data_IF_090341098597
#
_entry.id   IF_090341098597
#
_cell.length_a   1.000
_cell.length_b   1.000
_cell.length_c   1.000
_cell.angle_alpha   90.00
_cell.angle_beta   90.00
_cell.angle_gamma   90.00
#
_symmetry.space_group_name_H-M   'P 1'
#
loop_
_entity.id
_entity.type
_entity.pdbx_description
1 polymer ?
#
# COMPACT_ATOMS: atom_id res chain seq x y z
N UNK A 1 -6.76 -10.57 -13.85
CA UNK A 1 -6.48 -11.35 -12.13
C UNK A 1 -8.24 -12.46 -12.52
N UNK A 2 -8.97 -11.83 -12.87
CA UNK A 2 -10.55 -12.44 -12.73
C UNK A 2 -10.07 -13.78 -13.74
N UNK A 3 -9.53 -14.43 -14.46
CA UNK A 3 -9.03 -15.76 -15.17
C UNK A 3 -7.98 -16.34 -14.15
N UNK A 4 -7.19 -16.07 -13.64
CA UNK A 4 -6.26 -16.33 -12.69
C UNK A 4 -6.97 -17.07 -11.50
N UNK A 5 -7.79 -16.58 -10.85
CA UNK A 5 -8.87 -17.01 -9.71
C UNK A 5 -9.95 -17.75 -10.11
N UNK A 6 -10.60 -17.91 -11.32
CA UNK A 6 -11.29 -18.52 -12.18
C UNK A 6 -10.43 -20.31 -12.49
N UNK A 7 -9.16 -20.32 -12.81
CA UNK A 7 -8.55 -21.63 -13.19
C UNK A 7 -8.39 -21.97 -11.66
N UNK A 8 -7.60 -21.15 -10.92
CA UNK A 8 -7.66 -21.44 -9.44
C UNK A 8 -8.84 -22.36 -8.34
N UNK A 9 -9.72 -21.84 -8.41
CA UNK A 9 -10.93 -21.89 -7.56
C UNK A 9 -12.17 -22.84 -8.50
N UNK A 10 -12.22 -22.27 -9.41
CA UNK A 10 -13.44 -23.30 -10.22
C UNK A 10 -12.85 -23.96 -11.05
N UNK A 11 -11.46 -24.32 -11.63
CA UNK A 11 -11.55 -25.35 -12.79
C UNK A 11 -10.09 -26.44 -11.56
N UNK A 12 -9.74 -26.16 -10.37
CA UNK A 12 -8.78 -26.54 -9.82
C UNK A 12 -7.07 -26.66 -10.14
N UNK A 13 -6.91 -26.13 -11.41
CA UNK A 13 -5.85 -26.03 -12.10
C UNK A 13 -4.87 -25.14 -11.53
N UNK A 14 -3.84 -25.35 -10.60
CA UNK A 14 -3.00 -24.35 -9.66
C UNK A 14 -1.69 -23.96 -10.73
N UNK A 15 -1.83 -25.40 -11.74
CA UNK A 15 -0.50 -24.93 -12.74
C UNK A 15 -0.63 -23.90 -13.57
N UNK A 16 -1.93 -24.10 -14.15
CA UNK A 16 -2.48 -23.14 -15.07
C UNK A 16 -2.95 -21.84 -14.40
N UNK A 17 -3.16 -21.38 -13.44
CA UNK A 17 -3.35 -20.19 -12.77
C UNK A 17 -2.21 -19.59 -12.60
N UNK A 18 -0.89 -20.16 -12.04
CA UNK A 18 0.55 -19.86 -12.18
C UNK A 18 1.03 -19.70 -13.11
N UNK A 19 0.51 -20.46 -14.33
CA UNK A 19 1.21 -19.36 -15.99
C UNK A 19 0.25 -17.96 -15.92
N UNK A 20 -0.92 -18.39 -15.79
CA UNK A 20 -1.48 -16.83 -16.42
C UNK A 20 -0.90 -15.75 -15.39
N UNK A 21 -0.70 -16.13 -14.13
CA UNK A 21 -0.03 -15.32 -13.62
C UNK A 21 1.40 -14.82 -13.64
N UNK A 22 2.21 -15.78 -13.97
CA UNK A 22 3.64 -15.46 -14.75
C UNK A 22 3.36 -14.53 -15.92
N UNK A 23 2.35 -14.77 -17.14
CA UNK A 23 2.23 -14.20 -18.10
C UNK A 23 1.85 -12.31 -17.35
N UNK A 24 1.04 -12.53 -16.72
CA UNK A 24 0.55 -10.86 -15.89
C UNK A 24 1.76 -10.13 -15.12
N UNK A 25 2.27 -11.12 -14.85
CA UNK A 25 3.95 -10.41 -13.98
C UNK A 25 4.79 -10.12 -15.46
N UNK A 26 4.91 -10.74 -16.13
CA UNK A 26 5.93 -10.21 -17.12
C UNK A 26 5.93 -8.77 -17.93
N UNK A 27 4.32 -8.52 -18.24
CA UNK A 27 3.40 -7.64 -18.86
C UNK A 27 3.71 -6.97 -17.97
N UNK A 28 3.06 -6.88 -16.54
CA UNK A 28 3.85 -5.22 -15.66
C UNK A 28 4.78 -4.97 -15.65
N UNK A 29 5.89 -5.94 -15.41
CA UNK A 29 7.42 -5.64 -15.10
C UNK A 29 8.02 -5.09 -17.01
N UNK A 30 7.28 -5.12 -17.65
CA UNK A 30 7.35 -4.63 -19.27
C UNK A 30 7.08 -3.61 -19.26
N UNK A 31 5.96 -2.69 -18.06
CA UNK A 31 5.25 -1.68 -18.14
C UNK A 31 5.90 -0.80 -17.54
N UNK A 32 6.40 -1.24 -16.82
CA UNK A 32 7.17 -0.59 -15.71
C UNK A 32 8.59 -0.38 -15.91
N UNK A 33 9.04 -1.18 -17.15
CA UNK A 33 10.30 -1.28 -17.59
C UNK A 33 10.33 0.07 -18.74
N UNK A 34 9.26 -0.03 -19.28
CA UNK A 34 8.65 0.83 -20.52
C UNK A 34 8.95 2.45 -19.70
N UNK A 35 8.30 2.32 -18.66
CA UNK A 35 7.57 3.42 -18.05
C UNK A 35 9.32 4.02 -17.76
N UNK A 36 10.46 3.46 -16.89
CA UNK A 36 11.14 3.49 -16.10
C UNK A 36 12.15 3.97 -17.51
N UNK A 37 12.11 3.41 -18.53
CA UNK A 37 12.87 4.13 -19.90
C UNK A 37 12.24 5.24 -20.36
N UNK A 38 11.00 5.31 -20.56
CA UNK A 38 10.72 6.77 -21.02
C UNK A 38 10.68 7.55 -20.13
N UNK A 39 10.84 7.78 -18.95
CA UNK A 39 11.32 8.89 -17.87
C UNK A 39 13.06 8.46 -18.10
N UNK A 40 13.78 8.21 -18.66
CA UNK A 40 14.94 8.22 -18.42
C UNK A 40 15.74 9.39 -19.57
N UNK A 41 15.99 10.49 -18.63
CA UNK A 41 16.16 11.86 -19.35
C UNK A 41 14.98 12.91 -18.93
N UNK A 42 14.06 12.80 -18.25
CA UNK A 42 13.23 13.75 -17.27
C UNK A 42 14.39 14.10 -16.31
N UNK A 43 15.07 15.10 -16.37
CA UNK A 43 15.42 15.91 -15.15
C UNK A 43 14.34 16.45 -14.32
N UNK A 44 13.87 15.76 -13.33
CA UNK A 44 12.96 16.98 -12.26
C UNK A 44 14.16 17.42 -11.70
N UNK A 45 14.67 18.67 -11.65
CA UNK A 45 14.60 19.84 -11.07
C UNK A 45 14.09 19.93 -9.51
N UNK A 46 14.42 19.27 -8.44
CA UNK A 46 13.63 19.42 -7.41
C UNK A 46 13.74 20.78 -7.51
N UNK A 47 13.06 21.75 -7.38
CA UNK A 47 13.05 23.15 -7.46
C UNK A 47 12.53 23.04 -5.26
N UNK A 48 13.47 23.72 -4.78
CA UNK A 48 13.19 24.16 -3.78
C UNK A 48 11.75 24.31 -2.73
N UNK A 49 11.68 23.88 -2.01
CA UNK A 49 9.99 24.35 -1.42
C UNK A 49 10.06 25.65 -0.89
N UNK A 50 9.47 26.04 -2.45
CA UNK A 50 9.19 27.55 -2.55
C UNK A 50 7.60 27.85 -1.68
N UNK A 51 7.96 28.52 -0.34
CA UNK A 51 6.58 28.55 0.50
C UNK A 51 5.85 29.45 -0.78
N UNK A 52 6.09 29.62 -2.00
CA UNK A 52 5.48 30.71 -2.47
C UNK A 52 3.86 30.32 -2.40
N UNK A 53 2.72 30.62 -1.71
CA UNK A 53 1.42 30.31 -2.34
C UNK A 53 1.15 30.37 -3.46
N UNK A 54 0.13 29.01 -3.70
CA UNK A 54 -0.36 29.08 -5.49
C UNK A 54 -0.81 29.67 -5.48
N UNK A 55 -0.88 30.51 -6.81
CA UNK A 55 -1.03 31.48 -7.45
C UNK A 55 -2.79 30.95 -7.61
N UNK A 56 -4.09 31.45 -6.92
CA UNK A 56 -5.20 31.36 -7.39
C UNK A 56 -5.71 32.16 -8.99
N UNK A 57 -5.79 30.94 -9.72
CA UNK A 57 -6.68 31.72 -11.03
C UNK A 57 -7.81 32.38 -10.77
N UNK A 58 -8.35 33.75 -10.81
CA UNK A 58 -9.82 34.21 -10.65
C UNK A 58 -10.22 33.09 -12.06
N UNK A 59 -10.96 32.15 -12.04
CA UNK A 59 -12.13 31.85 -13.30
C UNK A 59 -13.43 32.74 -13.21
N UNK A 60 -13.43 33.50 -14.61
CA UNK A 60 -15.21 34.38 -14.61
C UNK A 60 -16.22 32.69 -14.54
N UNK A 61 -17.58 33.33 -14.07
CA UNK A 61 -18.92 32.25 -13.29
C UNK A 61 -18.73 31.45 -14.20
N UNK A 62 -18.67 31.28 -15.64
CA UNK A 62 -19.13 30.40 -16.56
C UNK A 62 -18.06 29.76 -16.94
N UNK A 63 -17.00 29.80 -16.64
CA UNK A 63 -15.80 29.11 -16.42
C UNK A 63 -15.62 28.09 -15.47
N UNK A 64 -15.64 28.05 -13.98
CA UNK A 64 -15.79 27.91 -12.92
C UNK A 64 -16.78 26.67 -12.61
N UNK A 65 -18.24 27.23 -13.48
CA UNK A 65 -19.29 25.98 -13.61
C UNK A 65 -19.12 25.03 -14.27
N UNK A 66 -17.96 24.99 -15.31
CA UNK A 66 -17.67 23.76 -16.38
C UNK A 66 -16.52 23.37 -16.18
N UNK A 67 -15.38 23.96 -15.00
CA UNK A 67 -14.73 23.42 -14.39
C UNK A 67 -14.96 22.40 -13.10
N UNK A 68 -16.19 22.86 -12.11
CA UNK A 68 -16.95 22.06 -11.22
C UNK A 68 -17.52 21.08 -11.83
N UNK A 69 -18.42 21.42 -13.10
CA UNK A 69 -18.77 20.02 -14.07
C UNK A 69 -18.20 19.25 -14.47
N UNK A 70 -16.89 19.52 -14.97
CA UNK A 70 -15.73 18.27 -15.41
C UNK A 70 -15.21 17.61 -14.27
N UNK A 71 -15.08 18.02 -13.06
CA UNK A 71 -14.93 17.45 -11.80
C UNK A 71 -15.55 16.58 -11.34
N UNK A 72 -16.63 17.20 -11.24
CA UNK A 72 -18.42 16.40 -10.68
C UNK A 72 -18.59 15.24 -11.31
N UNK A 73 -18.86 15.26 -13.08
CA UNK A 73 -19.15 14.42 -13.43
C UNK A 73 -18.58 13.03 -13.13
N UNK A 74 -17.26 13.10 -13.38
CA UNK A 74 -15.96 11.09 -13.05
C UNK A 74 -17.18 11.03 -11.83
N UNK A 75 -16.80 12.22 -10.64
CA UNK A 75 -17.37 11.74 -9.44
C UNK A 75 -18.42 10.76 -9.15
N UNK A 76 -19.67 11.49 -9.96
CA UNK A 76 -20.90 11.23 -9.77
C UNK A 76 -20.87 9.57 -10.72
N UNK A 77 -20.62 9.90 -11.16
CA UNK A 77 -20.66 7.97 -12.22
C UNK A 77 -19.50 7.04 -12.05
N UNK A 78 -18.15 7.64 -11.19
CA UNK A 78 -17.37 6.22 -10.94
C UNK A 78 -17.48 5.85 -9.77
N UNK A 79 -18.22 6.86 -8.53
CA UNK A 79 -18.39 6.76 -7.23
C UNK A 79 -19.92 6.80 -6.73
N UNK A 80 -20.29 7.99 -7.11
CA UNK A 80 -22.01 8.01 -6.61
C UNK A 80 -23.31 7.03 -7.08
N UNK A 81 -22.60 6.78 -8.61
CA UNK A 81 -23.63 5.71 -8.92
C UNK A 81 -23.45 4.59 -8.75
N UNK A 82 -21.77 3.69 -8.20
CA UNK A 82 -21.87 2.70 -7.95
C UNK A 82 -22.50 2.39 -6.27
N UNK A 83 -22.29 3.51 -5.59
CA UNK A 83 -22.48 3.75 -3.77
C UNK A 83 -24.24 3.98 -3.99
N UNK A 84 -24.67 4.50 -4.91
CA UNK A 84 -26.28 4.31 -4.65
C UNK A 84 -26.52 3.12 -5.07
N UNK A 85 -26.19 2.43 -6.00
CA UNK A 85 -26.76 0.99 -6.42
C UNK A 85 -26.36 -0.03 -5.24
N UNK A 86 -25.18 -0.23 -4.59
CA UNK A 86 -24.60 -1.20 -3.36
C UNK A 86 -25.52 -0.40 -2.34
N UNK A 87 -26.30 0.61 -2.14
CA UNK A 87 -27.14 0.85 -0.75
C UNK A 87 -28.30 0.49 -1.00
N UNK A 88 -29.46 0.79 -2.39
CA UNK A 88 -30.34 0.13 -2.66
C UNK A 88 -30.40 -1.29 -2.48
N UNK A 89 -29.02 -2.57 -2.82
CA UNK A 89 -29.16 -3.55 -2.53
C UNK A 89 -29.35 -4.12 -1.35
N UNK A 90 -28.44 -3.24 -0.35
CA UNK A 90 -28.29 -2.98 0.89
C UNK A 90 -29.43 -3.04 1.47
N UNK A 91 -30.17 -2.50 1.18
CA UNK A 91 -31.77 -1.89 1.56
C UNK A 91 -32.70 -3.02 1.36
N UNK A 92 -32.46 -3.58 0.68
CA UNK A 92 -32.99 -5.14 0.17
C UNK A 92 -33.04 -6.07 0.87
N UNK A 93 -31.53 -6.06 1.14
CA UNK A 93 -30.97 -7.46 2.25
C UNK A 93 -31.03 -7.72 3.73
N UNK A 94 -30.45 -5.79 3.69
CA UNK A 94 -30.30 -5.59 5.49
C UNK A 94 -31.05 -6.73 6.52
N UNK A 95 -32.25 -6.63 6.35
CA UNK A 95 -32.82 -7.46 7.25
C UNK A 95 -32.93 -9.26 7.40
N UNK A 96 -32.04 -9.45 6.32
CA UNK A 96 -31.97 -10.98 5.89
C UNK A 96 -30.68 -11.42 6.32
N UNK A 97 -29.48 -10.18 6.53
CA UNK A 97 -28.47 -10.47 6.74
C UNK A 97 -27.69 -10.25 8.03
N UNK A 98 -28.43 -8.78 8.48
CA UNK A 98 -27.67 -8.00 9.63
C UNK A 98 -27.75 -8.73 10.86
N UNK A 99 -27.51 -10.61 10.70
CA UNK A 99 -27.43 -10.92 12.38
C UNK A 99 -26.19 -10.99 12.96
N UNK A 100 -26.22 -11.88 14.11
CA UNK A 100 -25.11 -12.03 14.79
C UNK A 100 -23.60 -12.41 14.03
N UNK A 101 -24.03 -12.96 13.15
CA UNK A 101 -22.77 -13.55 12.68
C UNK A 101 -21.99 -12.50 11.99
N UNK A 102 -23.24 -11.82 11.12
CA UNK A 102 -22.61 -10.84 10.24
C UNK A 102 -21.77 -9.94 11.02
N UNK A 103 -22.06 -9.43 12.54
CA UNK A 103 -21.34 -8.44 13.06
C UNK A 103 -20.03 -9.46 13.89
N UNK A 104 -20.23 -11.06 13.80
CA UNK A 104 -19.01 -11.54 14.49
C UNK A 104 -17.95 -11.19 13.28
N UNK A 105 -18.23 -11.69 11.91
CA UNK A 105 -17.05 -11.44 10.80
C UNK A 105 -16.82 -10.01 10.48
N UNK A 106 -17.49 -9.26 10.58
CA UNK A 106 -17.31 -8.06 10.60
C UNK A 106 -15.75 -7.89 11.32
N UNK A 107 -16.17 -7.71 13.07
CA UNK A 107 -15.56 -7.83 14.11
C UNK A 107 -14.42 -8.05 13.57
N UNK A 108 -14.33 -9.28 13.06
CA UNK A 108 -13.00 -10.20 12.41
C UNK A 108 -12.19 -9.65 11.65
N UNK A 109 -12.89 -9.08 10.26
CA UNK A 109 -12.08 -8.31 9.48
C UNK A 109 -11.59 -7.06 9.80
N UNK A 110 -12.03 -6.34 10.63
CA UNK A 110 -11.60 -5.07 11.26
C UNK A 110 -10.41 -5.24 11.85
N UNK A 111 -10.61 -6.26 12.87
CA UNK A 111 -9.30 -6.85 13.85
C UNK A 111 -8.04 -7.07 12.93
N UNK A 112 -8.72 -8.01 12.03
CA UNK A 112 -7.31 -8.36 10.71
C UNK A 112 -6.96 -6.83 10.29
N UNK A 113 -7.74 -6.58 9.89
CA UNK A 113 -7.06 -5.27 9.03
C UNK A 113 -6.37 -4.31 9.66
N UNK A 114 -6.56 -3.92 10.95
CA UNK A 114 -6.24 -3.22 11.71
C UNK A 114 -4.56 -3.58 12.66
N UNK A 115 -4.63 -4.99 12.61
CA UNK A 115 -3.46 -5.76 12.63
C UNK A 115 -2.38 -5.92 11.54
N UNK A 116 -3.01 -5.94 11.03
CA UNK A 116 -2.16 -6.10 9.30
C UNK A 116 -1.51 -4.21 9.55
N UNK A 117 -2.25 -3.58 9.75
CA UNK A 117 -2.13 -1.93 8.93
C UNK A 117 -1.29 -1.62 10.29
N UNK A 118 -1.42 -1.68 11.31
CA UNK A 118 -0.30 -1.53 12.51
C UNK A 118 1.60 -2.32 12.10
N UNK A 119 0.78 -3.59 11.64
CA UNK A 119 2.25 -4.55 11.51
C UNK A 119 3.18 -3.28 9.84
N UNK A 120 2.14 -3.53 9.77
CA UNK A 120 2.56 -2.69 7.78
C UNK A 120 3.07 -1.34 8.52
N UNK A 121 2.62 -0.48 8.94
CA UNK A 121 3.07 0.64 9.49
C UNK A 121 4.68 0.59 10.24
N UNK A 122 4.85 -0.19 11.16
CA UNK A 122 5.53 -0.18 11.88
C UNK A 122 6.97 -0.92 10.78
N UNK A 123 6.89 -1.71 10.34
CA UNK A 123 7.90 -2.49 9.51
C UNK A 123 7.93 -1.36 8.94
N UNK A 124 7.12 -0.55 7.70
CA UNK A 124 7.81 0.21 6.73
C UNK A 124 8.50 1.46 7.70
N UNK A 125 7.89 2.20 9.01
CA UNK A 125 8.86 2.73 9.81
C UNK A 125 10.50 2.62 10.01
N UNK A 126 10.16 1.07 10.67
CA UNK A 126 11.89 0.92 10.99
C UNK A 126 12.64 0.30 9.35
N UNK A 127 12.25 0.22 8.29
CA UNK A 127 12.95 0.39 7.28
C UNK A 127 13.22 1.53 6.70
N UNK A 128 12.44 2.80 6.78
CA UNK A 128 12.38 3.83 6.20
C UNK A 128 13.28 4.76 7.30
N UNK A 129 13.31 4.08 8.24
CA UNK A 129 14.44 4.36 9.54
C UNK A 129 15.26 4.01 9.49
N UNK A 130 16.16 3.13 9.13
CA UNK A 130 17.26 2.28 9.17
C UNK A 130 17.52 2.45 7.49
N UNK A 131 16.83 2.58 6.61
CA UNK A 131 17.71 3.32 5.64
C UNK A 131 18.05 4.38 5.19
N UNK A 132 17.43 5.69 6.03
CA UNK A 132 18.39 6.89 6.10
C UNK A 132 19.06 7.26 7.33
N UNK A 133 19.11 6.35 8.52
CA UNK A 133 19.97 6.54 9.37
C UNK A 133 21.42 5.78 9.30
N UNK A 134 21.72 4.78 8.41
CA UNK A 134 22.60 4.20 8.40
C UNK A 134 23.01 4.38 6.92
N UNK A 135 22.41 5.30 6.37
CA UNK A 135 23.38 6.41 5.25
C UNK A 135 23.67 5.19 3.59
N UNK A 136 23.58 4.09 3.82
CA UNK A 136 23.71 3.29 2.82
C UNK A 136 22.89 2.70 1.50
N UNK A 137 23.78 1.96 0.37
CA UNK A 137 23.26 1.73 -0.68
C UNK A 137 21.80 0.85 -0.66
N UNK A 138 22.16 0.37 1.18
CA UNK A 138 20.88 -0.45 1.25
C UNK A 138 19.50 0.42 1.23
N UNK A 139 19.42 1.56 1.51
CA UNK A 139 18.29 2.54 1.54
C UNK A 139 17.37 2.54 -0.34
N UNK A 140 18.29 2.47 -1.11
CA UNK A 140 17.82 2.40 -2.68
C UNK A 140 17.21 0.88 -2.67
N UNK A 141 18.15 -0.29 -2.66
CA UNK A 141 17.12 -1.23 -2.81
C UNK A 141 15.87 -1.62 -1.48
N UNK A 142 15.96 -1.27 -0.15
CA UNK A 142 14.37 -1.62 0.55
C UNK A 142 13.69 -0.62 0.11
N UNK A 143 13.95 0.67 -1.38
CA UNK A 143 12.59 1.35 -1.41
C UNK A 143 12.23 0.53 -2.96
N UNK A 144 13.15 -0.26 -3.20
CA UNK A 144 12.67 -0.73 -4.76
C UNK A 144 11.73 -1.81 -4.68
N UNK A 145 12.37 -2.79 -3.09
CA UNK A 145 11.46 -4.10 -2.54
C UNK A 145 10.36 -3.76 -2.22
N UNK A 146 9.97 -2.44 -1.33
CA UNK A 146 8.73 -1.93 -0.83
C UNK A 146 7.45 -1.86 -2.01
N UNK A 147 8.26 -1.06 -3.52
CA UNK A 147 7.25 -0.51 -4.02
C UNK A 147 6.92 -1.82 -4.86
N UNK A 148 7.83 -2.93 -5.51
CA UNK A 148 7.79 -3.79 -5.63
C UNK A 148 6.55 -4.47 -5.60
N UNK A 149 6.32 -5.27 -4.50
CA UNK A 149 4.74 -5.36 -3.54
C UNK A 149 3.74 -4.96 -3.93
N UNK A 150 3.31 -3.69 -4.52
CA UNK A 150 2.19 -3.31 -4.67
C UNK A 150 1.69 -3.46 -5.82
N UNK A 151 3.03 -3.37 -7.11
CA UNK A 151 2.73 -3.90 -8.38
C UNK A 151 2.46 -4.89 -8.40
N UNK A 152 2.41 -6.07 -7.72
CA UNK A 152 2.53 -7.38 -8.18
C UNK A 152 0.68 -7.77 -7.63
N UNK A 153 0.16 -8.04 -8.93
CA UNK A 153 -1.22 -8.89 -8.75
C UNK A 153 -1.90 -9.75 -7.33
N UNK A 154 -2.05 -9.08 -6.56
CA UNK A 154 -2.61 -9.89 -5.16
C UNK A 154 -2.79 -11.59 -5.18
N UNK A 155 -3.21 -11.86 -6.57
CA UNK A 155 -3.85 -13.32 -6.36
C UNK A 155 -2.13 -13.82 -6.78
N UNK A 156 -1.27 -13.18 -7.15
CA UNK A 156 0.11 -13.86 -7.15
C UNK A 156 0.62 -13.84 -6.17
N UNK A 157 1.02 -12.93 -5.12
CA UNK A 157 1.49 -12.84 -4.14
C UNK A 157 0.53 -14.10 -2.89
N UNK A 158 -0.35 -14.27 -3.19
CA UNK A 158 -1.48 -15.01 -2.32
C UNK A 158 -1.11 -16.63 -2.75
N UNK A 159 -0.72 -16.64 -4.13
CA UNK A 159 0.07 -18.66 -4.57
C UNK A 159 1.02 -18.73 -3.82
N UNK A 160 1.80 -17.50 -4.36
CA UNK A 160 3.13 -17.25 -4.10
C UNK A 160 3.09 -17.72 -2.60
N UNK A 161 3.23 -17.24 -1.31
CA UNK A 161 3.32 -17.40 -0.31
C UNK A 161 2.27 -18.63 0.27
N UNK A 162 1.29 -19.00 -0.05
CA UNK A 162 0.12 -20.31 0.33
C UNK A 162 1.11 -21.25 -0.43
N UNK A 163 2.13 -21.62 -1.25
CA UNK A 163 2.72 -22.33 -1.72
C UNK A 163 4.19 -22.49 -0.73
N UNK A 164 5.10 -21.11 -0.16
CA UNK A 164 5.76 -21.33 0.37
C UNK A 164 5.07 -21.83 1.52
N UNK A 165 4.15 -21.30 2.02
CA UNK A 165 3.48 -22.06 3.72
C UNK A 165 3.68 -23.59 3.40
N UNK A 166 3.12 -23.83 2.53
CA UNK A 166 2.61 -25.63 2.26
C UNK A 166 4.07 -26.49 2.51
N UNK A 167 5.22 -25.55 1.62
CA UNK A 167 6.40 -26.29 1.56
C UNK A 167 7.33 -26.27 3.48
N UNK A 168 6.78 -25.23 4.21
CA UNK A 168 7.08 -24.66 5.42
C UNK A 168 6.44 -26.05 6.32
N UNK A 169 4.75 -26.21 6.01
CA UNK A 169 3.68 -26.88 6.15
C UNK A 169 4.74 -28.21 6.49
N UNK A 170 5.33 -29.15 5.08
CA UNK A 170 5.87 -30.25 5.05
C UNK A 170 6.92 -30.71 5.57
N UNK A 171 7.99 -29.39 6.04
CA UNK A 171 9.10 -29.33 6.12
C UNK A 171 9.00 -29.14 8.01
N UNK A 172 8.06 -28.88 8.27
CA UNK A 172 7.97 -28.45 9.89
C UNK A 172 7.00 -29.62 10.96
N UNK A 173 5.90 -29.68 10.25
CA UNK A 173 4.66 -30.10 10.56
C UNK A 173 4.11 -29.31 11.05
N UNK A 174 4.03 -27.89 10.97
CA UNK A 174 3.11 -26.81 11.54
C UNK A 174 2.32 -26.64 10.43
N UNK A 175 0.97 -26.37 10.57
CA UNK A 175 -0.24 -26.19 9.48
C UNK A 175 0.06 -24.98 9.54
N UNK A 176 0.87 -24.14 8.78
CA UNK A 176 0.54 -23.23 8.46
C UNK A 176 -0.42 -22.31 7.45
N UNK A 177 -1.14 -23.48 6.38
CA UNK A 177 -1.75 -23.22 5.23
C UNK A 177 -3.32 -22.82 5.72
N UNK A 178 -3.81 -21.46 5.36
CA UNK A 178 -5.14 -21.19 6.61
C UNK A 178 -4.85 -20.59 7.50
N UNK A 179 -3.60 -20.10 7.81
CA UNK A 179 -3.64 -19.40 9.54
C UNK A 179 -3.55 -18.01 9.10
N UNK A 180 -4.26 -17.20 10.04
CA UNK A 180 -4.86 -15.51 10.25
C UNK A 180 -2.87 -15.27 9.69
N UNK A 181 -1.99 -16.01 10.42
CA UNK A 181 -0.46 -15.17 10.29
C UNK A 181 -0.04 -15.10 8.73
N UNK A 182 -0.48 -16.30 8.03
CA UNK A 182 -0.29 -16.33 6.58
C UNK A 182 -0.98 -15.13 5.58
N UNK A 183 -2.50 -14.86 6.25
CA UNK A 183 -3.15 -13.58 5.56
C UNK A 183 -2.78 -12.58 5.97
N UNK A 184 -2.36 -12.12 6.92
CA UNK A 184 -1.45 -11.01 7.65
C UNK A 184 -0.11 -11.02 6.46
N UNK A 185 0.68 -11.80 6.35
CA UNK A 185 1.88 -11.84 6.03
C UNK A 185 1.48 -11.82 4.18
N UNK A 186 0.67 -12.00 3.13
CA UNK A 186 0.49 -11.69 2.47
C UNK A 186 -0.27 -10.05 2.13
N UNK A 187 -0.81 -9.74 3.08
CA UNK A 187 -1.43 -8.30 3.41
C UNK A 187 -0.33 -7.60 3.87
N UNK A 188 0.45 -7.60 4.60
CA UNK A 188 1.77 -6.85 5.39
C UNK A 188 2.86 -6.77 3.98
N UNK A 189 3.19 -7.79 3.11
CA UNK A 189 3.85 -7.60 2.00
C UNK A 189 2.95 -6.74 0.71
N UNK A 190 2.13 -6.88 0.62
CA UNK A 190 0.99 -5.76 -0.39
C UNK A 190 1.25 -4.43 -0.20
N UNK A 191 0.69 -4.45 1.22
CA UNK A 191 0.55 -2.81 1.35
C UNK A 191 1.66 -1.93 1.75
N UNK A 192 2.34 -3.15 2.19
CA UNK A 192 4.15 -2.44 2.45
C UNK A 192 4.41 -1.21 1.37
N UNK A 193 4.45 -1.18 0.34
CA UNK A 193 4.12 0.19 0.06
C UNK A 193 3.45 1.76 -0.18
N UNK A 194 2.30 1.36 0.15
CA UNK A 194 1.26 1.93 0.52
C UNK A 194 2.02 2.53 1.80
N UNK A 195 2.12 2.16 2.79
CA UNK A 195 2.91 2.40 4.04
C UNK A 195 3.85 3.30 3.85
N UNK A 196 4.57 3.05 3.12
CA UNK A 196 6.30 2.68 3.12
C UNK A 196 6.43 4.83 2.50
N UNK A 197 5.55 5.01 1.11
CA UNK A 197 5.50 5.86 0.44
C UNK A 197 5.57 7.29 1.45
N UNK A 198 4.32 7.85 1.93
CA UNK A 198 3.91 8.44 2.99
C UNK A 198 4.82 8.97 3.98
N UNK A 199 5.72 7.73 5.04
CA UNK A 199 6.74 7.27 5.77
C UNK A 199 7.49 8.06 5.26
N UNK A 200 8.26 7.67 4.04
CA UNK A 200 9.14 7.90 3.30
C UNK A 200 9.86 9.67 2.86
N UNK A 201 8.43 10.29 2.72
CA UNK A 201 8.24 11.42 1.98
C UNK A 201 8.11 12.07 3.21
N UNK A 202 7.68 11.52 4.57
CA UNK A 202 7.60 12.77 5.52
C UNK A 202 9.05 12.23 5.90
N UNK A 203 9.81 11.73 5.91
CA UNK A 203 11.47 12.06 6.56
C UNK A 203 12.48 12.90 5.33
N UNK A 204 11.78 12.48 4.46
CA UNK A 204 12.85 13.24 3.37
C UNK A 204 12.72 14.75 3.67
N UNK A 205 11.47 15.36 4.05
CA UNK A 205 10.87 16.32 4.41
C UNK A 205 11.73 17.09 5.68
N UNK A 206 11.83 16.19 6.79
CA UNK A 206 12.03 16.59 8.40
C UNK A 206 13.02 16.04 9.06
N UNK A 207 13.27 14.98 8.77
CA UNK A 207 14.82 14.37 9.76
C UNK A 207 15.42 14.51 9.25
N UNK A 208 16.40 14.54 8.41
CA UNK A 208 17.50 14.93 7.78
C UNK A 208 18.82 15.39 8.67
N UNK A 209 18.46 16.18 8.83
CA UNK A 209 19.27 17.90 9.67
C UNK A 209 18.59 17.09 11.26
N UNK A 210 17.46 16.68 11.74
CA UNK A 210 17.04 16.56 12.74
C UNK A 210 18.22 15.24 13.54
N UNK A 211 18.11 14.27 12.28
CA UNK A 211 18.87 12.92 12.74
C UNK A 211 20.12 13.04 12.89
N UNK A 212 21.29 14.05 12.13
CA UNK A 212 22.67 14.31 12.34
C UNK A 212 22.79 15.21 13.61
N UNK A 213 21.70 16.23 14.10
CA UNK A 213 21.91 16.87 15.59
C UNK A 213 21.28 15.78 16.42
N UNK A 214 20.54 14.97 16.14
CA UNK A 214 20.41 14.14 17.26
C UNK A 214 22.05 13.17 17.76
N UNK A 215 22.25 12.54 16.55
CA UNK A 215 23.48 11.92 16.42
C UNK A 215 24.67 12.64 17.26
N UNK A 216 24.57 14.00 17.16
CA UNK A 216 25.80 14.79 17.97
C UNK A 216 25.82 15.32 19.04
N UNK A 217 24.59 14.90 19.51
CA UNK A 217 23.80 14.66 21.14
C UNK A 217 23.78 13.51 21.50
N UNK A 218 24.52 12.22 20.60
CA UNK A 218 24.55 11.34 21.59
C UNK A 218 23.56 10.28 21.59
N UNK A 219 22.23 10.66 21.08
CA UNK A 219 21.00 9.70 21.40
C UNK A 219 21.11 8.48 20.62
N UNK A 220 20.91 7.15 21.12
CA UNK A 220 20.96 5.70 20.10
C UNK A 220 19.84 6.01 19.14
N UNK A 221 19.42 5.16 18.42
CA UNK A 221 19.18 5.06 16.97
C UNK A 221 17.75 4.96 17.84
N UNK A 222 17.48 3.99 18.54
CA UNK A 222 15.79 4.09 18.95
C UNK A 222 15.34 5.30 19.77
N UNK A 223 16.24 5.86 20.47
CA UNK A 223 15.77 7.12 20.84
C UNK A 223 15.58 8.31 20.13
N UNK A 224 16.50 8.31 18.96
CA UNK A 224 16.31 9.05 17.63
C UNK A 224 14.96 8.79 17.00
N UNK A 225 14.26 7.44 16.97
CA UNK A 225 12.90 6.88 15.90
C UNK A 225 11.93 7.90 17.23
N UNK A 226 11.87 7.15 18.30
CA UNK A 226 10.67 7.20 18.88
C UNK A 226 10.89 8.74 19.32
N UNK A 227 11.79 9.16 20.06
CA UNK A 227 11.41 10.91 20.72
C UNK A 227 11.84 11.69 19.22
N UNK A 228 12.34 11.77 18.63
CA UNK A 228 12.52 13.07 17.30
C UNK A 228 11.68 12.19 16.09
N UNK A 229 11.46 11.21 14.70
CA UNK A 229 11.29 10.95 14.22
C UNK A 229 9.69 10.79 13.89
N UNK A 230 9.21 10.01 15.27
CA UNK A 230 7.84 9.56 15.32
C UNK A 230 6.65 10.60 15.66
N UNK A 231 6.94 11.24 16.44
CA UNK A 231 6.76 12.73 16.74
C UNK A 231 5.92 13.01 15.66
N UNK A 232 7.62 13.57 14.45
CA UNK A 232 7.60 14.75 13.23
C UNK A 232 6.42 13.83 12.29
N UNK A 233 6.56 13.02 12.34
CA UNK A 233 5.99 11.74 11.77
C UNK A 233 4.29 11.77 11.26
N UNK A 234 3.35 12.12 12.63
CA UNK A 234 2.03 11.79 12.95
C UNK A 234 1.41 12.06 11.70
N UNK A 235 1.84 12.95 10.81
CA UNK A 235 0.62 13.88 9.66
C UNK A 235 0.77 12.83 8.46
N UNK A 236 2.32 11.78 8.67
CA UNK A 236 2.71 10.81 7.98
C UNK A 236 2.11 9.59 8.08
N UNK A 237 2.05 9.52 9.18
CA UNK A 237 1.45 7.74 9.89
C UNK A 237 0.19 7.42 9.55
N UNK A 238 -0.85 8.94 10.02
CA UNK A 238 -2.34 8.58 9.62
C UNK A 238 -2.80 8.46 8.62
N UNK A 239 -2.27 8.48 7.15
CA UNK A 239 -2.46 7.50 5.89
C UNK A 239 -1.61 6.45 5.46
N UNK A 240 -0.95 6.15 6.09
CA UNK A 240 -0.01 5.37 6.09
C UNK A 240 -0.51 3.94 6.80
N UNK A 241 -1.56 3.74 7.74
CA UNK A 241 -2.48 3.06 8.15
C UNK A 241 -3.87 3.08 7.75
#
# INVERSE_FOLDING_TARGET
>A
TTGIFRTWVSMGDLPGALRLAACLMVLILFLLLLEKWLRFGAKFHKTSPSDRPFQRYPLGQAKAGLAILCCLVPLLIGFALPLSRLAYWTSLTAGKVLDATFLKLTLNSIGVATATGLATVMIALVLAFTARYFGSQAAGATNRLAILGYAVPGAVIAMGVLRVAGQVTQATGWILTGSLTVLVLCYVIRFLAVAWQPIDAGMERNCAQLNQASQTLGATPARSLFHVNVPLLRNALIPAG
#
